data_IF_824878269837
#
_entry.id   IF_824878269837
#
_cell.length_a   1.000
_cell.length_b   1.000
_cell.length_c   1.000
_cell.angle_alpha   90.00
_cell.angle_beta   90.00
_cell.angle_gamma   90.00
#
_symmetry.space_group_name_H-M   'P 1'
#
loop_
_entity.id
_entity.type
_entity.pdbx_description
1 polymer ?
#
# COMPACT_ATOMS: atom_id res chain seq x y z
N UNK A 1 11.29 8.08 16.06
CA UNK A 1 11.73 7.41 17.07
C UNK A 1 12.71 8.42 17.60
N UNK A 2 13.32 8.45 19.05
CA UNK A 2 13.66 9.48 19.79
C UNK A 2 14.92 8.48 20.43
N UNK A 3 15.80 9.21 20.44
CA UNK A 3 17.19 8.85 21.31
C UNK A 3 17.84 10.27 21.94
N UNK A 4 18.97 9.93 22.15
CA UNK A 4 19.65 10.82 23.08
C UNK A 4 21.16 11.38 22.04
N UNK A 5 21.23 12.24 22.12
CA UNK A 5 22.35 12.88 21.44
C UNK A 5 23.77 12.92 21.85
N UNK A 6 25.09 12.58 21.33
CA UNK A 6 25.90 12.65 22.24
C UNK A 6 27.22 12.22 21.08
N UNK A 7 28.62 12.35 21.98
CA UNK A 7 29.54 11.92 20.47
C UNK A 7 29.61 10.70 20.50
N UNK A 8 29.89 10.33 19.23
CA UNK A 8 30.12 8.96 18.52
C UNK A 8 31.10 7.82 19.24
N UNK A 9 32.34 8.63 19.86
CA UNK A 9 32.91 7.71 21.16
C UNK A 9 32.56 7.36 22.11
N UNK A 10 31.69 8.29 22.57
CA UNK A 10 31.07 7.87 24.11
C UNK A 10 29.51 7.24 23.79
N UNK A 11 29.18 6.00 22.85
CA UNK A 11 27.75 5.60 23.08
C UNK A 11 27.30 5.68 24.01
N UNK A 12 27.69 4.82 25.12
CA UNK A 12 27.37 4.54 26.40
C UNK A 12 26.29 5.76 27.07
N UNK A 13 27.19 6.55 26.42
CA UNK A 13 26.38 8.05 27.02
C UNK A 13 25.28 8.64 26.26
N UNK A 14 25.07 8.67 25.26
CA UNK A 14 24.04 8.67 24.06
C UNK A 14 22.73 7.17 23.90
N UNK A 15 22.14 7.54 22.75
CA UNK A 15 21.10 6.74 22.85
C UNK A 15 21.02 6.62 21.12
N UNK A 16 21.59 6.04 20.12
CA UNK A 16 21.14 6.66 19.00
C UNK A 16 19.91 5.90 18.67
N UNK A 17 18.97 6.69 18.05
CA UNK A 17 17.81 6.31 17.32
C UNK A 17 17.45 5.28 16.34
N UNK A 18 18.52 5.56 15.40
CA UNK A 18 18.99 4.92 14.38
C UNK A 18 19.02 3.25 14.51
N UNK A 19 19.55 3.19 15.53
CA UNK A 19 20.00 1.47 16.10
C UNK A 19 18.32 1.27 16.48
N UNK A 20 18.02 1.95 17.15
CA UNK A 20 16.30 1.66 17.65
C UNK A 20 15.61 1.35 16.06
N UNK A 21 15.45 2.73 15.37
CA UNK A 21 14.88 2.49 14.01
C UNK A 21 14.85 1.29 13.17
N UNK A 22 15.92 1.03 13.08
CA UNK A 22 16.51 -0.47 12.35
C UNK A 22 15.78 -1.56 13.03
N UNK A 23 15.96 -2.04 14.32
CA UNK A 23 15.10 -2.47 15.45
C UNK A 23 13.51 -2.99 14.08
N UNK A 24 12.75 -1.57 14.73
CA UNK A 24 11.56 -1.19 14.27
C UNK A 24 10.67 -1.26 12.94
N UNK A 25 11.66 -0.85 11.81
CA UNK A 25 11.92 -1.11 10.22
C UNK A 25 11.95 -2.64 10.11
N UNK A 26 12.63 -3.39 10.50
CA UNK A 26 12.97 -4.64 10.69
C UNK A 26 11.32 -5.63 10.92
N UNK A 27 10.91 -5.42 12.05
CA UNK A 27 9.62 -5.86 12.45
C UNK A 27 8.39 -5.57 11.36
N UNK A 28 8.43 -4.50 10.82
CA UNK A 28 7.45 -4.18 10.20
C UNK A 28 7.73 -4.86 8.74
N UNK A 29 8.44 -5.02 8.31
CA UNK A 29 8.75 -5.32 7.07
C UNK A 29 9.00 -7.32 7.96
N UNK A 30 9.22 -7.76 8.07
CA UNK A 30 9.01 -9.05 8.49
C UNK A 30 8.99 -9.66 10.08
N UNK A 31 7.75 -10.64 10.23
CA UNK A 31 7.67 -11.51 9.09
C UNK A 31 6.14 -10.75 7.86
N UNK A 32 5.82 -11.57 6.72
CA UNK A 32 5.20 -11.00 5.96
C UNK A 32 4.09 -11.20 6.68
N UNK A 33 2.78 -9.96 6.30
CA UNK A 33 1.81 -9.95 7.15
C UNK A 33 0.75 -11.22 7.10
N UNK A 34 0.40 -11.82 5.51
CA UNK A 34 -0.16 -12.97 5.22
C UNK A 34 0.18 -13.39 4.11
N UNK A 35 -0.43 -14.23 3.62
CA UNK A 35 -0.17 -14.56 2.16
C UNK A 35 -0.93 -14.63 1.03
N UNK A 36 -1.59 -13.48 0.78
CA UNK A 36 -3.11 -13.04 0.43
C UNK A 36 -4.24 -14.17 0.18
N UNK A 37 -5.00 -13.88 -0.35
CA UNK A 37 -6.18 -15.01 -0.69
C UNK A 37 -6.40 -15.05 -1.51
N UNK A 38 -7.89 -15.72 -2.13
CA UNK A 38 -8.17 -16.22 -3.13
C UNK A 38 -8.62 -14.91 -4.16
N UNK A 39 -8.97 -13.95 -3.77
CA UNK A 39 -9.14 -12.36 -4.56
C UNK A 39 -8.01 -11.74 -4.28
N UNK A 40 -7.19 -11.53 -3.49
CA UNK A 40 -6.13 -10.27 -2.95
C UNK A 40 -4.94 -11.39 -2.62
N UNK A 41 -3.86 -10.01 -3.47
CA UNK A 41 -2.76 -10.26 -3.37
C UNK A 41 -2.10 -10.21 -1.69
N UNK A 42 -0.96 -10.64 -1.12
CA UNK A 42 -0.51 -10.58 0.14
C UNK A 42 -0.40 -9.00 0.61
N UNK A 43 -0.85 -8.94 1.79
CA UNK A 43 -1.10 -7.37 2.29
C UNK A 43 1.05 -7.06 2.17
N UNK A 44 0.96 -6.11 1.54
CA UNK A 44 2.44 -5.62 1.68
C UNK A 44 2.82 -3.75 2.32
N UNK A 45 3.80 -3.75 2.80
CA UNK A 45 4.21 -2.68 3.50
C UNK A 45 5.24 -2.35 2.89
N UNK A 46 5.31 -0.92 3.08
CA UNK A 46 6.73 -0.62 2.27
C UNK A 46 7.09 1.06 3.50
N UNK A 47 8.43 0.61 3.13
CA UNK A 47 9.15 1.85 3.56
C UNK A 47 9.42 2.85 2.97
N UNK A 48 8.62 3.89 2.96
CA UNK A 48 9.01 4.98 1.60
C UNK A 48 10.01 6.23 1.99
N UNK A 49 10.40 6.67 3.00
CA UNK A 49 11.48 7.23 3.03
C UNK A 49 12.04 7.21 4.90
N UNK A 50 13.72 7.30 5.08
CA UNK A 50 14.17 6.76 6.21
C UNK A 50 15.01 8.19 6.39
N UNK A 51 14.83 8.98 7.46
CA UNK A 51 15.34 10.21 7.37
C UNK A 51 15.99 10.77 8.90
N UNK A 52 17.05 10.89 9.02
CA UNK A 52 17.60 11.46 10.46
C UNK A 52 17.91 12.93 10.28
N UNK A 53 18.45 13.47 9.29
CA UNK A 53 18.73 14.80 9.28
C UNK A 53 19.89 15.43 10.26
N UNK A 54 20.75 14.45 10.50
CA UNK A 54 21.74 14.85 10.70
C UNK A 54 23.26 14.81 9.89
N UNK A 55 23.95 16.11 9.71
CA UNK A 55 25.06 15.92 8.89
C UNK A 55 26.09 16.04 9.15
N UNK A 56 26.62 15.44 10.93
CA UNK A 56 27.79 15.66 11.42
C UNK A 56 28.02 14.03 11.61
N UNK A 57 29.40 13.31 10.98
CA UNK A 57 30.06 12.28 10.89
C UNK A 57 30.02 11.69 12.68
N UNK A 58 30.50 12.31 13.81
CA UNK A 58 31.22 11.98 14.90
C UNK A 58 30.07 12.41 15.71
N UNK A 59 28.94 12.76 15.63
CA UNK A 59 27.32 12.85 16.32
C UNK A 59 26.56 11.92 16.37
N UNK A 60 25.76 11.48 17.78
CA UNK A 60 25.07 10.59 17.49
C UNK A 60 24.01 11.25 17.63
N UNK A 61 22.67 11.11 16.28
CA UNK A 61 21.27 12.04 16.67
C UNK A 61 20.47 12.10 17.75
N UNK A 62 19.37 12.83 17.42
CA UNK A 62 18.21 12.83 19.01
C UNK A 62 17.35 12.44 18.26
N UNK A 63 16.98 12.10 17.39
CA UNK A 63 15.91 11.55 16.29
C UNK A 63 16.17 10.87 14.92
N UNK A 64 15.46 10.08 14.83
CA UNK A 64 15.19 9.54 13.49
C UNK A 64 13.44 9.15 12.88
N UNK A 65 13.31 9.30 12.03
CA UNK A 65 11.80 9.19 11.31
C UNK A 65 11.95 8.05 10.36
N UNK A 66 11.20 7.36 9.81
CA UNK A 66 10.78 6.39 8.86
C UNK A 66 8.99 6.99 9.01
N UNK A 67 9.39 6.83 7.03
CA UNK A 67 7.66 6.83 6.56
C UNK A 67 7.19 5.34 6.32
N UNK A 68 6.25 4.95 5.77
CA UNK A 68 5.47 3.46 5.76
C UNK A 68 4.34 4.00 4.88
N UNK A 69 4.18 2.85 3.90
CA UNK A 69 2.72 2.59 3.20
C UNK A 69 2.29 1.42 3.51
N UNK A 70 1.43 1.12 4.02
CA UNK A 70 0.72 -0.55 3.77
C UNK A 70 -0.57 -0.43 2.83
N UNK A 71 -0.38 -1.75 2.09
CA UNK A 71 -1.95 -1.71 1.32
C UNK A 71 -2.17 -3.32 1.75
N UNK A 72 -3.13 -3.39 2.61
CA UNK A 72 -3.70 -4.52 3.08
C UNK A 72 -4.91 -5.56 2.36
N UNK A 73 -5.23 -6.40 2.39
CA UNK A 73 -6.25 -7.49 1.82
C UNK A 73 -7.12 -7.70 2.21
N UNK A 74 -8.39 -8.39 2.23
CA UNK A 74 -9.15 -8.83 2.91
C UNK A 74 -9.41 -9.27 4.19
N UNK A 75 -7.95 -10.25 4.52
CA UNK A 75 -7.95 -10.50 5.72
C UNK A 75 -7.75 -9.27 6.68
N UNK A 76 -7.79 -7.76 6.48
CA UNK A 76 -7.60 -6.96 7.63
C UNK A 76 -8.69 -5.97 7.13
N UNK A 77 -8.80 -5.07 8.26
CA UNK A 77 -9.49 -3.59 8.09
C UNK A 77 -8.64 -2.94 8.80
N UNK A 78 -8.77 -1.77 8.59
CA UNK A 78 -8.16 -0.35 9.25
C UNK A 78 -7.44 -0.79 11.10
N UNK A 79 -8.13 -1.30 11.38
CA UNK A 79 -8.00 -1.21 13.16
C UNK A 79 -7.49 -2.15 13.48
N UNK A 80 -7.69 -3.21 12.77
CA UNK A 80 -6.40 -4.91 12.96
C UNK A 80 -5.51 -4.43 12.55
N UNK A 81 -5.22 -4.11 11.18
CA UNK A 81 -3.82 -3.91 10.59
C UNK A 81 -2.93 -2.76 11.72
N UNK A 82 -3.49 -1.71 11.77
CA UNK A 82 -3.05 -0.50 12.98
C UNK A 82 -2.72 -1.67 14.05
N UNK A 83 -3.46 -2.01 14.40
CA UNK A 83 -3.28 -2.75 15.84
C UNK A 83 -1.82 -3.73 16.12
N UNK A 84 -2.14 -5.13 14.63
CA UNK A 84 -0.70 -5.56 14.08
C UNK A 84 0.46 -5.05 14.31
N UNK A 85 0.25 -3.59 13.54
CA UNK A 85 1.85 -3.00 13.36
C UNK A 85 1.95 -2.49 14.97
N UNK A 86 1.02 -2.35 15.77
CA UNK A 86 1.74 -1.52 16.92
C UNK A 86 2.10 -2.80 17.57
N UNK A 87 1.40 -3.95 17.75
CA UNK A 87 2.28 -5.17 18.21
C UNK A 87 3.42 -5.34 17.77
N UNK A 88 3.50 -5.55 16.54
CA UNK A 88 4.98 -5.72 16.21
C UNK A 88 6.15 -4.63 16.54
N UNK A 89 5.61 -3.36 16.89
CA UNK A 89 6.45 -2.51 16.84
C UNK A 89 6.99 -2.53 18.89
N UNK A 90 5.89 -2.46 19.48
CA UNK A 90 6.39 -2.72 20.98
C UNK A 90 7.33 -3.77 21.21
N UNK A 91 6.58 -5.24 20.28
CA UNK A 91 7.46 -6.30 20.70
C UNK A 91 9.05 -6.18 19.93
N UNK A 92 9.31 -4.82 18.68
CA UNK A 92 10.92 -4.87 18.69
C UNK A 92 11.40 -4.01 19.52
N UNK A 93 10.82 -2.72 20.23
CA UNK A 93 10.87 -2.03 20.73
C UNK A 93 12.08 -2.42 22.42
N UNK A 94 11.55 -4.05 22.63
CA UNK A 94 12.27 -4.31 23.84
C UNK A 94 13.45 -4.87 23.56
N UNK A 95 13.44 -5.47 21.55
CA UNK A 95 14.98 -6.28 21.13
C UNK A 95 16.14 -5.33 21.41
N UNK A 96 17.27 -5.84 21.32
CA UNK A 96 18.55 -5.90 22.07
C UNK A 96 19.41 -5.84 21.06
N UNK A 97 19.36 -6.19 19.73
CA UNK A 97 20.24 -6.82 18.47
C UNK A 97 20.87 -6.07 18.42
N UNK A 98 20.23 -4.28 18.16
CA UNK A 98 21.11 -3.12 17.82
C UNK A 98 21.42 -2.18 19.04
N UNK A 99 20.71 -2.43 19.80
CA UNK A 99 20.74 -1.60 21.17
C UNK A 99 21.50 -2.16 22.53
N UNK A 100 22.61 -3.56 22.41
CA UNK A 100 22.73 -4.12 23.49
C UNK A 100 23.29 -3.12 24.73
N UNK A 101 23.39 -3.78 25.93
CA UNK A 101 23.19 -3.20 27.17
C UNK A 101 22.30 -2.27 27.39
N UNK A 102 21.08 -1.26 26.88
CA UNK A 102 20.03 -0.49 27.18
C UNK A 102 19.23 -1.36 27.39
N UNK A 103 18.55 -0.95 28.79
CA UNK A 103 17.40 -1.56 29.60
C UNK A 103 16.21 -1.05 29.08
N UNK A 104 16.08 0.27 28.51
CA UNK A 104 14.91 0.89 28.48
C UNK A 104 14.15 0.49 26.69
N UNK A 105 13.19 0.21 26.24
CA UNK A 105 12.90 -0.24 24.89
C UNK A 105 13.05 0.56 24.22
N UNK A 106 13.18 0.75 22.92
CA UNK A 106 13.10 1.53 22.11
C UNK A 106 12.19 2.86 22.35
N UNK A 107 12.36 4.41 22.34
CA UNK A 107 11.36 5.42 22.35
C UNK A 107 10.94 5.58 21.03
N UNK A 108 9.56 5.38 20.89
CA UNK A 108 9.09 5.83 19.40
C UNK A 108 7.66 6.10 19.57
N UNK A 109 6.69 6.86 18.62
CA UNK A 109 5.68 7.32 18.69
C UNK A 109 5.25 7.51 16.79
N UNK A 110 4.49 6.32 16.37
CA UNK A 110 3.62 6.48 15.44
C UNK A 110 2.72 7.29 15.20
N UNK A 111 2.51 7.98 13.86
CA UNK A 111 1.43 8.73 13.71
C UNK A 111 0.97 8.36 12.07
N UNK A 112 -0.69 8.21 12.23
CA UNK A 112 -1.56 8.12 11.08
C UNK A 112 -2.03 9.10 10.57
N UNK A 113 -1.23 9.48 8.62
CA UNK A 113 -1.52 10.79 8.42
C UNK A 113 -2.99 10.78 7.67
N UNK A 114 -3.05 9.52 7.11
CA UNK A 114 -4.50 9.55 6.08
C UNK A 114 -5.47 8.83 6.29
N UNK A 115 -6.33 8.81 5.85
CA UNK A 115 -8.02 8.06 6.10
C UNK A 115 -7.75 7.27 5.09
N UNK A 116 -7.62 5.34 5.95
CA UNK A 116 -7.49 4.36 5.32
C UNK A 116 -8.39 4.49 3.98
N UNK A 117 -8.51 3.42 3.10
CA UNK A 117 -8.66 2.95 1.93
C UNK A 117 -8.95 1.75 2.12
N UNK A 118 -10.43 1.61 2.45
CA UNK A 118 -10.56 0.09 2.73
C UNK A 118 -10.88 -0.61 1.66
N UNK A 119 -10.87 -2.10 1.82
CA UNK A 119 -10.48 -2.96 0.85
C UNK A 119 -12.21 -3.00 0.35
N UNK A 120 -12.23 -3.34 -1.00
CA UNK A 120 -13.50 -3.40 -1.19
C UNK A 120 -13.41 -4.53 -2.36
N UNK A 121 -14.53 -5.71 -2.88
CA UNK A 121 -14.61 -6.52 -3.94
C UNK A 121 -16.40 -6.58 -4.38
N UNK A 122 -16.23 -5.87 -5.85
CA UNK A 122 -17.38 -6.21 -6.34
C UNK A 122 -17.85 -7.48 -6.92
N UNK A 123 -19.28 -8.11 -6.37
CA UNK A 123 -19.77 -9.74 -6.23
C UNK A 123 -21.21 -9.33 -7.33
N UNK A 124 -21.00 -8.98 -8.14
CA UNK A 124 -21.76 -7.81 -9.61
C UNK A 124 -21.61 -8.83 -10.43
N UNK A 125 -22.01 -10.38 -10.59
CA UNK A 125 -21.62 -11.01 -11.88
C UNK A 125 -22.11 -10.63 -12.93
N UNK A 126 -23.60 -9.84 -12.85
CA UNK A 126 -24.16 -8.93 -14.31
C UNK A 126 -23.65 -7.84 -15.15
N UNK A 127 -22.94 -7.28 -13.83
CA UNK A 127 -21.82 -5.73 -13.98
C UNK A 127 -20.70 -6.75 -14.73
N UNK A 128 -19.94 -7.14 -14.30
CA UNK A 128 -18.91 -7.86 -14.34
C UNK A 128 -18.77 -8.76 -15.81
N UNK A 129 -19.87 -9.73 -15.52
CA UNK A 129 -20.05 -10.28 -17.15
C UNK A 129 -20.36 -9.63 -18.23
N UNK A 130 -21.44 -8.29 -18.35
CA UNK A 130 -21.42 -7.32 -19.53
C UNK A 130 -20.61 -6.99 -20.12
N UNK A 131 -19.16 -6.22 -18.80
CA UNK A 131 -18.30 -5.53 -19.13
C UNK A 131 -17.30 -6.75 -20.25
N UNK A 132 -17.29 -7.95 -19.22
CA UNK A 132 -15.94 -8.52 -20.07
C UNK A 132 -16.42 -9.48 -21.37
N UNK A 133 -17.92 -9.16 -21.51
CA UNK A 133 -18.33 -9.45 -22.91
C UNK A 133 -18.16 -8.03 -23.88
N UNK A 134 -18.90 -6.87 -23.85
CA UNK A 134 -17.88 -5.98 -24.06
C UNK A 134 -16.69 -6.13 -24.66
N UNK A 135 -15.53 -6.27 -23.35
CA UNK A 135 -14.31 -6.47 -23.89
C UNK A 135 -13.85 -7.62 -25.13
N UNK A 136 -14.71 -8.50 -24.74
CA UNK A 136 -14.44 -9.77 -25.68
C UNK A 136 -14.92 -9.33 -27.04
N UNK A 137 -16.11 -8.77 -27.07
CA UNK A 137 -16.61 -8.60 -28.55
C UNK A 137 -16.02 -7.59 -29.44
N UNK A 138 -15.16 -6.63 -28.80
CA UNK A 138 -14.18 -5.48 -29.24
C UNK A 138 -12.54 -6.58 -29.69
N UNK A 139 -12.06 -6.69 -28.65
CA UNK A 139 -10.67 -6.94 -28.51
C UNK A 139 -10.38 -8.65 -29.01
N UNK A 140 -11.57 -9.75 -28.90
CA UNK A 140 -11.50 -11.14 -28.97
C UNK A 140 -11.00 -11.87 -28.12
N UNK A 141 -10.63 -11.33 -26.78
CA UNK A 141 -10.04 -11.85 -25.78
C UNK A 141 -11.49 -11.20 -24.49
N UNK A 142 -11.67 -12.24 -23.33
CA UNK A 142 -12.08 -11.99 -22.04
C UNK A 142 -10.81 -11.27 -20.75
N UNK A 143 -11.21 -10.49 -20.22
CA UNK A 143 -10.18 -9.83 -19.94
C UNK A 143 -10.11 -10.65 -18.28
N UNK A 144 -9.14 -10.49 -17.73
CA UNK A 144 -8.88 -11.34 -16.17
C UNK A 144 -9.25 -10.31 -15.16
N UNK A 145 -9.96 -10.98 -14.52
CA UNK A 145 -10.55 -10.24 -12.89
C UNK A 145 -9.34 -9.71 -11.89
N UNK A 146 -9.57 -9.25 -11.59
CA UNK A 146 -7.82 -8.42 -10.68
C UNK A 146 -8.36 -7.47 -9.59
N UNK A 147 -7.12 -7.47 -8.17
CA UNK A 147 -7.45 -6.73 -7.35
C UNK A 147 -6.21 -6.21 -7.38
N UNK A 148 -5.25 -7.12 -8.49
CA UNK A 148 -3.95 -6.17 -7.89
C UNK A 148 -3.82 -4.48 -8.24
N UNK A 149 -2.62 -4.05 -7.36
CA UNK A 149 -2.76 -2.80 -8.29
C UNK A 149 -2.64 -1.62 -6.91
N UNK A 150 -2.84 -0.68 -7.62
CA UNK A 150 -3.13 0.50 -6.24
C UNK A 150 -4.56 0.22 -5.92
N UNK A 151 -5.02 1.70 -5.46
CA UNK A 151 -6.64 1.96 -5.28
C UNK A 151 -6.91 2.95 -6.41
N UNK A 152 -8.46 3.44 -6.07
CA UNK A 152 -9.11 4.39 -7.00
C UNK A 152 -10.05 5.07 -6.11
N UNK A 153 -10.48 6.15 -6.81
CA UNK A 153 -12.01 6.45 -6.02
C UNK A 153 -13.30 5.87 -5.98
N UNK A 154 -12.89 4.20 -6.56
CA UNK A 154 -14.10 3.12 -6.76
C UNK A 154 -14.67 2.73 -5.10
N UNK A 155 -13.30 3.01 -4.45
CA UNK A 155 -13.90 3.09 -2.82
C UNK A 155 -14.49 3.97 -2.45
N UNK A 156 -14.96 4.74 -2.54
CA UNK A 156 -16.28 5.88 -2.38
C UNK A 156 -17.30 5.18 -2.99
N UNK A 157 -17.24 5.02 -4.38
CA UNK A 157 -18.25 4.48 -4.91
C UNK A 157 -19.12 3.33 -4.83
N UNK A 158 -18.23 2.15 -4.41
CA UNK A 158 -18.66 1.22 -4.05
C UNK A 158 -19.56 0.99 -2.85
N UNK A 159 -19.59 2.14 -1.76
CA UNK A 159 -20.94 2.15 -0.79
C UNK A 159 -22.39 2.57 -1.62
N UNK A 160 -22.53 3.03 -2.64
CA UNK A 160 -23.42 3.15 -3.57
C UNK A 160 -23.83 2.48 -4.60
N UNK A 161 -22.87 1.70 -5.10
CA UNK A 161 -23.47 0.66 -6.30
C UNK A 161 -22.02 -0.15 -6.47
N UNK A 162 -22.58 -1.46 -7.27
CA UNK A 162 -21.10 -1.62 -7.89
C UNK A 162 -20.20 -1.53 -8.95
N UNK A 163 -19.36 -1.64 -8.56
CA UNK A 163 -18.26 -0.78 -9.34
C UNK A 163 -17.30 -1.76 -9.75
N UNK A 164 -16.48 -1.36 -11.03
CA UNK A 164 -15.26 -2.36 -11.86
C UNK A 164 -14.46 -1.41 -12.11
N UNK A 165 -13.33 -1.45 -12.53
CA UNK A 165 -12.25 -0.67 -13.27
C UNK A 165 -11.85 -0.95 -14.65
N UNK A 166 -11.62 -0.61 -15.76
CA UNK A 166 -11.25 -1.16 -17.07
C UNK A 166 -10.60 0.46 -17.55
N UNK A 167 -9.68 0.56 -17.62
CA UNK A 167 -9.17 1.28 -18.79
C UNK A 167 -7.55 0.65 -19.69
N UNK A 168 -6.40 1.53 -19.67
CA UNK A 168 -5.42 1.63 -20.29
C UNK A 168 -4.64 0.72 -19.55
N UNK A 169 -3.34 0.52 -20.51
CA UNK A 169 -2.22 -0.20 -19.80
C UNK A 169 -0.99 1.05 -18.92
N UNK A 170 -1.38 1.01 -17.67
CA UNK A 170 -0.92 2.13 -17.18
C UNK A 170 0.70 2.12 -17.47
N UNK A 171 1.77 1.72 -18.12
CA UNK A 171 3.01 1.17 -17.93
C UNK A 171 3.96 2.50 -17.73
N UNK A 172 3.64 4.03 -18.02
CA UNK A 172 4.31 4.68 -18.05
C UNK A 172 3.55 5.50 -16.69
N UNK A 173 2.70 5.56 -15.98
CA UNK A 173 1.87 6.59 -15.19
C UNK A 173 2.73 6.95 -14.21
N UNK A 174 3.08 8.15 -13.98
CA UNK A 174 3.73 8.43 -12.83
C UNK A 174 5.09 8.82 -13.30
N UNK A 175 5.61 8.76 -14.18
CA UNK A 175 6.76 8.83 -15.03
C UNK A 175 7.22 10.11 -15.74
N UNK A 176 8.17 10.53 -15.86
CA UNK A 176 8.64 11.61 -16.84
C UNK A 176 8.11 10.76 -18.65
N UNK A 177 7.60 11.64 -19.34
CA UNK A 177 7.07 10.93 -20.35
C UNK A 177 6.06 10.33 -20.75
N UNK A 178 4.98 10.54 -19.77
CA UNK A 178 3.78 9.54 -19.64
C UNK A 178 3.49 9.70 -20.93
N UNK A 179 3.17 8.26 -21.40
CA UNK A 179 2.21 8.19 -22.59
C UNK A 179 1.10 6.93 -22.90
N UNK A 180 0.06 7.08 -23.87
CA UNK A 180 -0.50 5.89 -24.41
C UNK A 180 -0.53 5.65 -25.76
N UNK A 181 -0.34 4.39 -26.60
CA UNK A 181 -0.56 4.59 -28.07
C UNK A 181 -2.11 5.12 -28.30
N UNK A 182 -1.96 5.72 -29.60
CA UNK A 182 -3.56 6.27 -30.14
C UNK A 182 -4.70 4.64 -30.50
N UNK A 183 -3.86 3.99 -30.66
CA UNK A 183 -4.53 2.96 -31.00
C UNK A 183 -4.91 2.08 -29.59
N UNK A 184 -4.59 1.92 -28.71
CA UNK A 184 -5.03 1.74 -27.56
C UNK A 184 -6.44 2.52 -27.03
N UNK A 185 -6.32 3.87 -27.44
CA UNK A 185 -7.27 4.95 -26.90
C UNK A 185 -8.67 4.50 -27.78
N UNK A 186 -8.42 4.21 -28.95
CA UNK A 186 -9.67 3.94 -30.15
C UNK A 186 -10.16 2.68 -29.73
N UNK A 187 -9.57 1.81 -29.15
CA UNK A 187 -9.82 0.56 -28.53
C UNK A 187 -10.68 0.30 -27.46
N UNK A 188 -10.12 1.55 -26.61
CA UNK A 188 -10.62 1.37 -25.29
C UNK A 188 -12.05 2.73 -25.93
N UNK A 189 -12.54 3.19 -26.22
CA UNK A 189 -12.99 4.04 -26.77
C UNK A 189 -14.43 3.21 -27.48
N UNK A 190 -14.07 2.38 -28.49
CA UNK A 190 -14.75 1.15 -28.77
C UNK A 190 -15.41 0.12 -27.99
N UNK A 191 -14.80 -0.13 -26.53
CA UNK A 191 -15.29 -1.07 -25.46
C UNK A 191 -16.29 -0.55 -24.75
N UNK A 192 -15.76 0.84 -24.43
CA UNK A 192 -16.70 1.72 -23.61
C UNK A 192 -18.30 2.12 -24.44
N UNK A 193 -17.94 2.35 -25.50
CA UNK A 193 -19.08 2.18 -26.29
C UNK A 193 -20.15 0.90 -26.61
N UNK A 194 -19.66 -0.25 -26.85
CA UNK A 194 -20.26 -1.31 -26.59
C UNK A 194 -20.57 -2.09 -25.15
N UNK A 195 -19.87 -1.25 -24.28
CA UNK A 195 -20.89 -1.68 -22.82
C UNK A 195 -21.92 -1.09 -22.54
N UNK A 196 -21.62 0.48 -22.81
CA UNK A 196 -22.98 1.10 -22.51
C UNK A 196 -23.96 0.65 -23.15
N UNK A 197 -23.53 0.43 -24.70
CA UNK A 197 -24.84 -0.52 -25.81
C UNK A 197 -25.06 -1.33 -24.72
N UNK A 198 -24.85 -2.60 -24.89
CA UNK A 198 -24.86 -4.08 -23.80
C UNK A 198 -26.00 -3.65 -22.45
N UNK A 199 -25.00 -2.46 -21.46
CA UNK A 199 -25.96 -2.83 -20.44
C UNK A 199 -27.08 -1.84 -20.46
N UNK A 200 -27.37 -0.46 -21.25
CA UNK A 200 -28.47 0.23 -20.73
C UNK A 200 -29.18 -0.77 -22.26
N UNK A 201 -28.70 -1.63 -23.09
CA UNK A 201 -30.19 -1.76 -24.37
C UNK A 201 -30.59 -3.01 -23.93
N UNK A 202 -30.61 -4.07 -22.92
CA UNK A 202 -30.98 -5.41 -22.22
C UNK A 202 -32.23 -4.55 -21.94
N UNK A 203 -32.75 -3.62 -21.76
CA UNK A 203 -34.50 -3.02 -20.88
C UNK A 203 -35.13 -2.94 -22.41
N UNK A 204 -34.93 -3.18 -23.37
CA UNK A 204 -35.87 -2.83 -24.38
C UNK A 204 -36.59 -4.08 -25.39
N UNK A 205 -36.66 -5.15 -24.60
CA UNK A 205 -37.78 -6.71 -24.80
C UNK A 205 -38.94 -6.57 -24.07
#
# INVERSE_FOLDING_TARGET
VNGRQGHAAYPQLADNPVRGLMSLVDALLHPVFDRGTKDFQPTNLEVTSIDVGNPATNVIPAKATATFNIRFNDTWDAETVQAEIHNRLDQAAGRKKYRPGKKTAVDYEVVWRDRPSHVFLTRDEKLIDTLSGSVAAVVGKRPSLSTSGGTSDARFIKDFCPVVEFGLVGKTMHMVDERVAVADLETLTGIYERFIEDWFGQGLT
#
